data_IF_233493346190
#
_entry.id   IF_233493346190
#
_cell.length_a   1.000
_cell.length_b   1.000
_cell.length_c   1.000
_cell.angle_alpha   90.00
_cell.angle_beta   90.00
_cell.angle_gamma   90.00
#
_symmetry.space_group_name_H-M   'P 1'
#
loop_
_entity.id
_entity.type
_entity.pdbx_description
1 polymer ?
#
# COMPACT_ATOMS: atom_id res chain seq x y z
N UNK A 1 6.14 4.86 24.80
CA UNK A 1 6.63 3.75 23.49
C UNK A 1 5.15 3.39 22.62
N UNK A 2 5.35 4.00 21.34
CA UNK A 2 4.48 3.66 20.58
C UNK A 2 4.13 2.40 19.89
N UNK A 3 2.89 1.74 20.03
CA UNK A 3 2.94 0.28 19.18
C UNK A 3 3.44 0.09 18.40
N UNK A 4 4.02 -0.77 17.49
CA UNK A 4 4.38 -1.06 16.17
C UNK A 4 4.57 -2.08 16.30
N UNK A 5 4.76 -2.93 14.81
CA UNK A 5 4.46 -4.30 14.26
C UNK A 5 5.78 -4.43 13.47
N UNK A 6 6.67 -5.48 13.78
CA UNK A 6 8.18 -5.65 13.35
C UNK A 6 8.15 -6.80 12.28
N UNK A 7 8.37 -7.03 11.21
CA UNK A 7 8.62 -8.10 10.50
C UNK A 7 9.69 -8.53 10.47
N UNK A 8 10.55 -9.30 10.88
CA UNK A 8 12.11 -9.64 10.43
C UNK A 8 12.11 -11.29 9.54
N UNK A 9 12.68 -10.34 8.68
CA UNK A 9 13.15 -11.75 7.73
C UNK A 9 14.76 -11.97 7.34
N UNK A 10 15.07 -13.52 7.32
CA UNK A 10 16.13 -13.65 7.33
C UNK A 10 16.65 -13.14 6.14
N UNK A 11 17.98 -12.70 5.85
CA UNK A 11 18.71 -12.54 4.80
C UNK A 11 18.85 -10.59 4.25
N UNK A 12 19.42 -10.28 3.80
CA UNK A 12 19.73 -9.05 3.61
C UNK A 12 19.28 -8.69 2.39
N UNK A 13 18.69 -7.47 1.53
CA UNK A 13 18.86 -7.34 0.18
C UNK A 13 19.56 -7.70 -0.81
N UNK A 14 19.62 -8.62 -2.00
CA UNK A 14 19.83 -9.19 -2.91
C UNK A 14 20.53 -8.41 -3.58
N UNK A 15 21.30 -8.60 -4.88
CA UNK A 15 22.25 -7.89 -6.15
C UNK A 15 22.18 -6.08 -5.94
N UNK A 16 23.12 -5.53 -4.39
CA UNK A 16 23.07 -4.37 -4.58
C UNK A 16 21.80 -3.58 -4.00
N UNK A 17 20.71 -4.22 -4.02
CA UNK A 17 19.20 -3.27 -3.94
C UNK A 17 19.54 -2.79 -2.43
N UNK A 18 19.01 -1.34 -2.63
CA UNK A 18 19.05 -0.50 -0.83
C UNK A 18 17.40 -0.69 -0.86
N UNK A 19 17.46 0.23 0.38
CA UNK A 19 16.19 0.54 0.81
C UNK A 19 15.06 1.74 -0.27
N UNK A 20 16.42 2.25 -0.43
CA UNK A 20 15.51 3.51 -1.35
C UNK A 20 15.14 3.27 -2.81
N UNK A 21 15.63 2.29 -3.50
CA UNK A 21 15.42 1.64 -4.11
C UNK A 21 14.14 0.61 -4.65
N UNK A 22 13.98 -0.07 -3.43
CA UNK A 22 12.68 -0.81 -2.57
C UNK A 22 11.68 0.20 -2.91
N UNK A 23 11.63 1.17 -2.12
CA UNK A 23 10.58 2.35 -2.02
C UNK A 23 10.27 2.83 -3.37
N UNK A 24 10.97 3.44 -4.20
CA UNK A 24 10.78 3.51 -5.46
C UNK A 24 10.46 2.50 -6.56
N UNK A 25 10.13 1.17 -5.74
CA UNK A 25 9.54 0.05 -6.49
C UNK A 25 10.48 -0.70 -7.60
N UNK A 26 11.90 -0.35 -6.88
CA UNK A 26 12.97 -1.64 -7.97
C UNK A 26 12.46 -2.95 -6.70
N UNK A 27 12.38 -3.75 -7.48
CA UNK A 27 12.54 -4.98 -7.42
C UNK A 27 13.25 -6.40 -8.15
N UNK A 28 13.95 -7.12 -6.58
CA UNK A 28 14.35 -8.36 -8.02
C UNK A 28 14.39 -9.59 -7.04
N UNK A 29 14.10 -10.41 -7.72
CA UNK A 29 13.44 -12.13 -7.81
C UNK A 29 14.24 -13.20 -6.95
N UNK A 30 14.43 -13.16 -5.85
CA UNK A 30 15.11 -14.18 -4.77
C UNK A 30 14.85 -15.74 -5.02
N UNK A 31 13.52 -15.96 -5.20
CA UNK A 31 13.08 -17.36 -5.68
C UNK A 31 11.56 -17.86 -6.97
N UNK A 32 12.59 -17.69 -8.22
CA UNK A 32 11.96 -17.81 -9.71
C UNK A 32 10.53 -18.68 -9.35
N UNK A 33 10.49 -19.99 -8.87
CA UNK A 33 9.77 -20.69 -8.28
C UNK A 33 8.30 -20.59 -7.63
N UNK A 34 8.97 -19.35 -6.52
CA UNK A 34 7.76 -19.01 -5.55
C UNK A 34 6.88 -17.79 -6.59
N UNK A 35 7.68 -17.32 -7.30
CA UNK A 35 7.17 -16.13 -7.86
C UNK A 35 6.39 -16.64 -9.13
N UNK A 36 6.60 -17.66 -9.82
CA UNK A 36 5.91 -18.66 -10.49
C UNK A 36 4.79 -19.30 -10.14
N UNK A 37 4.89 -19.24 -9.06
CA UNK A 37 3.22 -19.81 -8.29
C UNK A 37 2.57 -18.98 -8.14
N UNK A 38 2.68 -18.04 -7.61
CA UNK A 38 2.48 -16.14 -7.19
C UNK A 38 1.88 -15.69 -8.72
N UNK A 39 2.41 -15.86 -9.69
CA UNK A 39 1.72 -15.54 -11.32
C UNK A 39 0.54 -16.69 -11.66
N UNK A 40 1.09 -18.15 -11.48
CA UNK A 40 0.04 -18.71 -11.85
C UNK A 40 -1.59 -18.73 -10.93
N UNK A 41 -1.60 -17.43 -9.75
CA UNK A 41 -2.76 -17.37 -9.35
C UNK A 41 -2.47 -19.20 -8.19
N UNK A 42 -1.55 -19.41 -7.93
CA UNK A 42 -1.77 -20.93 -7.27
C UNK A 42 -1.61 -20.35 -6.06
N UNK A 43 -0.55 -19.12 -5.14
CA UNK A 43 -0.61 -18.78 -3.93
C UNK A 43 -1.59 -17.38 -4.01
N UNK A 44 -2.19 -17.10 -2.50
CA UNK A 44 -2.97 -15.65 -2.18
C UNK A 44 -1.84 -14.39 -2.25
N UNK A 45 -1.49 -14.44 -3.38
CA UNK A 45 -0.43 -13.28 -3.22
C UNK A 45 -0.99 -12.39 -4.45
N UNK A 46 -0.71 -10.83 -4.38
CA UNK A 46 -1.46 -10.34 -5.48
C UNK A 46 -0.44 -8.61 -5.87
N UNK A 47 -0.39 -8.19 -7.06
CA UNK A 47 0.75 -7.22 -6.63
C UNK A 47 1.95 -7.67 -6.85
N UNK A 48 2.74 -8.58 -7.33
CA UNK A 48 3.94 -9.23 -7.56
C UNK A 48 4.72 -7.45 -8.04
N UNK A 49 5.80 -7.05 -7.42
CA UNK A 49 6.60 -6.14 -7.50
C UNK A 49 6.31 -4.96 -7.02
N UNK A 50 5.14 -4.76 -6.51
CA UNK A 50 4.41 -3.24 -6.16
C UNK A 50 3.97 -3.65 -4.63
N UNK A 51 4.15 -4.49 -4.29
CA UNK A 51 3.97 -4.64 -2.85
C UNK A 51 4.20 -3.11 -1.56
N UNK A 52 5.36 -3.19 -1.85
CA UNK A 52 6.22 -1.82 -0.73
C UNK A 52 5.77 -0.99 -1.03
N UNK A 53 5.43 -0.50 -2.75
CA UNK A 53 5.17 0.91 -3.25
C UNK A 53 3.12 1.03 -2.82
N UNK A 54 2.51 -0.06 -3.05
CA UNK A 54 1.16 0.09 -1.92
C UNK A 54 1.04 0.22 -0.59
N UNK A 55 1.88 -0.75 -0.11
CA UNK A 55 2.22 -0.37 1.35
C UNK A 55 2.25 0.71 1.83
N UNK A 56 3.38 1.68 1.12
CA UNK A 56 4.01 3.20 1.57
C UNK A 56 2.79 3.83 0.89
N UNK A 57 2.17 3.98 0.15
CA UNK A 57 0.47 4.51 -0.39
C UNK A 57 0.03 4.52 0.39
N UNK A 58 -0.80 3.37 1.36
CA UNK A 58 -1.69 3.58 2.53
C UNK A 58 -1.13 3.68 3.93
N UNK A 59 0.19 3.50 4.57
CA UNK A 59 0.45 3.67 5.23
C UNK A 59 2.43 3.78 4.84
N UNK A 60 2.74 5.83 5.11
CA UNK A 60 3.55 5.87 4.75
C UNK A 60 4.94 5.98 5.59
N UNK A 61 4.37 5.49 7.21
CA UNK A 61 5.33 5.50 8.58
C UNK A 61 5.76 4.04 8.32
N UNK A 62 5.94 2.89 7.65
CA UNK A 62 6.64 1.91 7.36
C UNK A 62 8.13 2.05 7.01
N UNK A 63 9.10 1.51 7.75
CA UNK A 63 10.56 2.40 7.83
C UNK A 63 10.52 0.99 7.59
N UNK A 64 11.94 0.48 6.81
CA UNK A 64 12.59 -0.63 6.69
C UNK A 64 14.14 -0.35 6.91
N UNK A 65 15.06 -1.49 7.21
CA UNK A 65 16.60 -1.27 7.92
C UNK A 65 17.12 -2.87 7.25
N UNK A 66 17.93 -3.13 6.64
CA UNK A 66 18.77 -3.72 5.86
C UNK A 66 20.15 -4.05 6.60
N UNK A 67 19.75 -4.74 7.74
CA UNK A 67 21.46 -4.96 8.45
C UNK A 67 21.94 -6.17 7.77
N UNK A 68 23.24 -5.47 6.80
CA UNK A 68 23.96 -6.36 6.23
C UNK A 68 25.00 -7.34 7.34
N UNK A 69 25.18 -7.05 8.37
CA UNK A 69 26.10 -7.58 9.62
C UNK A 69 25.48 -8.51 9.99
N UNK A 70 23.77 -8.10 10.36
CA UNK A 70 23.03 -9.54 11.17
C UNK A 70 22.42 -10.11 10.09
N UNK A 71 22.69 -9.38 8.38
CA UNK A 71 21.78 -10.89 7.43
C UNK A 71 20.48 -10.44 7.66
N UNK A 72 19.84 -9.38 8.18
CA UNK A 72 18.47 -9.63 8.23
C UNK A 72 17.89 -8.32 7.49
N UNK A 73 16.54 -8.52 6.88
CA UNK A 73 15.75 -7.40 6.21
C UNK A 73 14.33 -6.88 7.21
N UNK A 74 14.45 -6.21 7.65
CA UNK A 74 13.08 -5.78 8.97
C UNK A 74 12.40 -4.54 8.34
N UNK A 75 11.32 -5.22 8.58
CA UNK A 75 10.03 -4.00 8.07
C UNK A 75 9.15 -3.49 9.51
N UNK A 76 9.55 -2.40 10.04
CA UNK A 76 8.71 -1.79 10.66
C UNK A 76 7.23 -0.94 10.56
N UNK A 77 6.26 -1.41 10.99
CA UNK A 77 4.95 -0.54 11.22
C UNK A 77 4.58 -0.28 12.36
N UNK A 78 4.89 1.67 11.91
CA UNK A 78 4.20 1.93 13.22
C UNK A 78 2.40 2.29 13.41
N UNK A 79 2.05 2.17 14.71
CA UNK A 79 0.64 2.46 14.65
C UNK A 79 0.50 3.62 14.70
N UNK A 80 -0.11 4.71 14.00
CA UNK A 80 -0.85 5.86 13.42
C UNK A 80 -1.36 6.06 14.70
N UNK A 81 -1.07 7.26 15.24
CA UNK A 81 -2.02 8.12 16.65
C UNK A 81 -3.13 8.62 15.91
N UNK A 82 -4.04 8.39 17.02
CA UNK A 82 -5.33 9.09 16.74
C UNK A 82 -5.75 10.16 15.96
N UNK A 83 -4.55 10.87 15.88
CA UNK A 83 -4.56 12.52 15.41
C UNK A 83 -4.06 12.08 13.47
N UNK A 84 -3.27 10.93 13.08
CA UNK A 84 -2.98 10.95 12.08
C UNK A 84 -3.83 10.11 10.78
N UNK A 85 -5.16 9.89 11.04
CA UNK A 85 -6.33 9.20 10.47
C UNK A 85 -6.95 10.05 9.39
N UNK A 86 -7.00 11.44 9.52
CA UNK A 86 -7.45 12.18 8.46
C UNK A 86 -7.27 12.20 7.67
N UNK A 87 -5.91 11.66 7.09
CA UNK A 87 -5.13 12.36 5.90
C UNK A 87 -5.16 11.35 4.88
N UNK A 88 -6.10 9.93 5.00
CA UNK A 88 -6.02 9.41 3.63
C UNK A 88 -6.89 8.97 2.94
N UNK A 89 -8.62 9.62 3.03
CA UNK A 89 -9.53 9.82 2.44
C UNK A 89 -9.81 10.43 1.40
N UNK A 90 -9.00 11.06 0.36
CA UNK A 90 -8.81 11.85 -0.63
C UNK A 90 -8.82 10.60 -2.24
N UNK A 91 -9.48 9.09 -2.26
CA UNK A 91 -9.60 8.42 -2.94
C UNK A 91 -11.41 8.10 -3.03
N UNK A 92 -12.01 8.38 -3.91
CA UNK A 92 -13.28 7.70 -4.32
C UNK A 92 -14.45 8.63 -3.52
N UNK A 93 -14.15 9.78 -2.79
CA UNK A 93 -15.51 10.76 -2.20
C UNK A 93 -16.29 11.67 -3.25
N UNK A 94 -15.12 12.14 -4.76
CA UNK A 94 -15.67 13.48 -5.05
C UNK A 94 -16.84 13.48 -5.75
N UNK A 95 -17.30 12.01 -6.10
CA UNK A 95 -18.44 11.80 -7.03
C UNK A 95 -19.65 11.93 -6.05
N UNK A 96 -19.53 11.24 -5.05
CA UNK A 96 -20.50 11.16 -3.99
C UNK A 96 -20.55 12.30 -3.33
N UNK A 97 -19.85 12.93 -3.42
CA UNK A 97 -20.39 14.51 -2.73
C UNK A 97 -21.34 15.28 -3.28
N UNK A 98 -20.31 15.22 -4.98
CA UNK A 98 -21.64 16.34 -5.73
C UNK A 98 -22.88 15.38 -5.94
N UNK A 99 -23.05 14.15 -5.85
CA UNK A 99 -24.25 12.85 -5.46
C UNK A 99 -25.29 13.87 -4.32
N UNK A 100 -24.77 13.58 -3.77
CA UNK A 100 -25.37 14.31 -2.49
C UNK A 100 -25.45 16.19 -2.50
N UNK A 101 -24.78 17.27 -3.02
CA UNK A 101 -25.06 18.19 -3.62
C UNK A 101 -26.46 18.34 -4.08
N UNK A 102 -26.15 17.66 -5.25
CA UNK A 102 -27.63 17.83 -6.28
C UNK A 102 -28.67 16.84 -5.46
N UNK A 103 -28.44 15.84 -4.56
CA UNK A 103 -29.70 15.54 -4.17
C UNK A 103 -30.69 16.53 -3.25
N UNK A 104 -29.80 17.64 -2.42
CA UNK A 104 -30.06 19.12 -1.27
C UNK A 104 -31.21 19.85 -2.60
N UNK A 105 -30.13 20.05 -3.71
CA UNK A 105 -30.86 21.20 -4.55
C UNK A 105 -32.38 20.82 -5.03
N UNK A 106 -32.15 19.45 -5.48
CA UNK A 106 -33.73 18.87 -6.15
C UNK A 106 -33.67 17.53 -5.71
N UNK A 107 -35.15 17.40 -4.53
CA UNK A 107 -35.31 16.20 -4.10
C UNK A 107 -35.66 15.24 -5.06
N UNK A 108 -36.45 16.14 -6.61
CA UNK A 108 -37.35 14.83 -7.00
C UNK A 108 -35.97 14.79 -8.12
N UNK A 109 -34.71 14.55 -8.33
CA UNK A 109 -33.86 14.02 -8.84
C UNK A 109 -34.34 12.80 -9.55
N UNK A 110 -33.89 12.44 -10.47
CA UNK A 110 -34.14 10.40 -10.84
C UNK A 110 -32.60 10.39 -11.84
N UNK A 111 -32.08 8.85 -11.62
CA UNK A 111 -31.40 8.11 -12.31
C UNK A 111 -31.28 8.92 -13.62
N UNK A 112 -32.15 8.98 -14.59
CA UNK A 112 -32.25 9.70 -15.94
C UNK A 112 -31.21 10.58 -15.85
N UNK A 113 -31.80 11.79 -15.32
CA UNK A 113 -30.54 13.06 -15.03
C UNK A 113 -29.42 12.30 -14.86
N UNK A 114 -29.01 11.91 -14.12
CA UNK A 114 -27.57 11.48 -13.92
C UNK A 114 -26.62 11.04 -14.81
N UNK A 115 -27.42 10.55 -16.13
CA UNK A 115 -26.79 9.50 -16.93
C UNK A 115 -25.96 11.13 -17.41
N UNK A 116 -25.69 11.98 -17.55
CA UNK A 116 -24.86 13.06 -18.37
C UNK A 116 -23.71 14.12 -17.90
N UNK A 117 -23.43 13.68 -16.51
CA UNK A 117 -22.57 13.70 -15.47
C UNK A 117 -21.13 12.46 -15.97
#
# INVERSE_FOLDING_TARGET
MRARIEIISPGHLPNNLTVEWIRSGISNIRNPILVSYAAKGLLPYRGLGSGIKRALAEWPEISFTDDRDGSMFIATVYRKGLVDMESTEKGSQKSSQKIIELMRNDPQIIVANLACI
#
